data_IF_379521245705
#
_entry.id   IF_379521245705
#
_cell.length_a   1.000
_cell.length_b   1.000
_cell.length_c   1.000
_cell.angle_alpha   90.00
_cell.angle_beta   90.00
_cell.angle_gamma   90.00
#
_symmetry.space_group_name_H-M   'P 1'
#
loop_
_entity.id
_entity.type
_entity.pdbx_description
1 polymer ?
#
# COMPACT_ATOMS: atom_id res chain seq x y z
N UNK A 1 -20.46 -0.86 38.01
CA UNK A 1 -19.73 -0.10 36.49
C UNK A 1 -18.09 -0.13 36.67
N UNK A 2 -17.65 -1.30 35.67
CA UNK A 2 -16.07 -1.60 35.66
C UNK A 2 -15.38 -0.03 35.20
N UNK A 3 -14.83 0.13 35.72
CA UNK A 3 -13.59 1.27 34.96
C UNK A 3 -12.84 -0.14 34.27
N UNK A 4 -12.98 0.26 32.97
CA UNK A 4 -11.93 -0.20 31.72
C UNK A 4 -11.60 0.77 31.47
N UNK A 5 -10.14 1.46 31.93
CA UNK A 5 -8.89 2.04 31.10
C UNK A 5 -8.30 1.26 31.01
N UNK A 6 -8.00 -0.04 31.35
CA UNK A 6 -7.31 -1.19 31.02
C UNK A 6 -6.91 -1.23 28.68
N UNK A 7 -6.07 -0.70 28.88
CA UNK A 7 -5.51 -0.81 27.10
C UNK A 7 -5.83 -2.51 26.36
N UNK A 8 -7.08 -1.67 25.77
CA UNK A 8 -7.39 -2.83 24.87
C UNK A 8 -6.23 -3.56 23.93
N UNK A 9 -6.12 -5.31 24.63
CA UNK A 9 -4.93 -6.13 23.95
C UNK A 9 -5.95 -6.22 22.80
N UNK A 10 -4.68 -6.32 21.40
CA UNK A 10 -4.90 -6.43 20.60
C UNK A 10 -4.46 -8.21 20.09
N UNK A 11 -4.90 -8.75 19.37
CA UNK A 11 -4.72 -9.91 19.15
C UNK A 11 -5.38 -10.67 18.03
N UNK A 12 -4.25 -12.01 17.37
CA UNK A 12 -5.34 -12.25 16.22
C UNK A 12 -5.99 -13.49 16.55
N UNK A 13 -7.13 -13.12 15.93
CA UNK A 13 -8.57 -13.59 16.16
C UNK A 13 -8.60 -15.67 15.88
N UNK A 14 -7.31 -15.79 14.85
CA UNK A 14 -7.29 -17.33 15.17
C UNK A 14 -6.55 -17.74 16.26
N UNK A 15 -5.24 -17.05 16.64
CA UNK A 15 -4.02 -17.72 17.40
C UNK A 15 -4.13 -17.25 18.56
N UNK A 16 -4.78 -15.98 19.08
CA UNK A 16 -4.88 -15.26 20.14
C UNK A 16 -3.68 -15.24 20.40
N UNK A 17 -2.57 -15.12 19.43
CA UNK A 17 -0.98 -14.26 19.47
C UNK A 17 -1.61 -12.97 20.22
N UNK A 18 -0.73 -11.60 20.67
CA UNK A 18 -0.43 -10.54 20.95
C UNK A 18 0.15 -9.98 19.83
N UNK A 19 -0.94 -8.64 19.15
CA UNK A 19 0.01 -7.85 17.85
C UNK A 19 0.29 -6.33 18.43
N UNK A 20 1.59 -5.60 18.12
CA UNK A 20 1.54 -4.59 18.62
C UNK A 20 1.57 -3.49 17.26
N UNK A 21 1.20 -2.64 17.55
CA UNK A 21 1.34 -1.60 16.56
C UNK A 21 2.37 -1.46 16.10
N UNK A 22 3.13 -0.67 14.63
CA UNK A 22 4.15 -0.16 14.21
C UNK A 22 3.67 1.05 14.52
N UNK A 23 4.66 1.87 15.24
CA UNK A 23 5.15 2.93 15.68
C UNK A 23 4.78 3.97 14.92
N UNK A 24 3.88 4.93 15.44
CA UNK A 24 2.83 6.12 14.37
C UNK A 24 4.02 7.27 14.31
N UNK A 25 5.61 7.48 14.76
CA UNK A 25 6.62 8.02 14.11
C UNK A 25 6.58 7.81 12.78
N UNK A 26 6.24 7.63 11.87
CA UNK A 26 6.44 7.00 10.69
C UNK A 26 5.37 7.62 10.02
N UNK A 27 4.26 8.32 10.56
CA UNK A 27 3.20 8.95 9.40
C UNK A 27 2.76 10.22 10.09
N UNK A 28 2.87 11.38 9.51
CA UNK A 28 2.44 13.04 9.80
C UNK A 28 1.87 13.58 10.47
N UNK A 29 2.32 14.35 11.64
CA UNK A 29 0.87 14.48 12.81
C UNK A 29 -0.42 14.76 12.48
N UNK A 30 -0.20 15.56 11.38
CA UNK A 30 -1.61 16.19 10.52
C UNK A 30 -2.67 15.45 9.89
N UNK A 31 -2.27 14.24 9.88
CA UNK A 31 -3.42 13.28 9.43
C UNK A 31 -4.62 12.95 11.04
N UNK A 32 -5.83 13.22 11.85
CA UNK A 32 -6.44 13.13 12.66
C UNK A 32 -7.28 11.54 12.43
N UNK A 33 -6.38 10.74 11.51
CA UNK A 33 -6.51 9.17 11.42
C UNK A 33 -4.94 8.34 11.73
N UNK A 34 -4.86 8.55 13.11
CA UNK A 34 -4.15 7.43 13.51
C UNK A 34 -4.32 6.07 12.73
N UNK A 35 -3.16 6.23 12.20
CA UNK A 35 -2.99 4.86 10.88
C UNK A 35 -2.70 4.00 12.04
N UNK A 36 -4.26 3.45 12.16
CA UNK A 36 -3.74 1.73 12.75
C UNK A 36 -3.23 0.66 12.28
N UNK A 37 -2.08 0.20 12.73
CA UNK A 37 -1.29 -0.69 11.46
C UNK A 37 -0.77 -1.58 12.51
N UNK A 38 -1.24 -2.99 12.07
CA UNK A 38 -0.55 -3.64 13.09
C UNK A 38 0.24 -4.15 12.48
N UNK A 39 1.38 -4.72 13.53
CA UNK A 39 2.53 -5.39 12.87
C UNK A 39 2.79 -6.72 12.73
N UNK A 40 2.94 -7.30 11.52
CA UNK A 40 3.14 -8.51 11.34
C UNK A 40 1.32 -9.58 11.26
N UNK A 41 0.76 -8.59 11.05
CA UNK A 41 -0.70 -9.14 11.15
C UNK A 41 -1.86 -8.00 10.09
N UNK A 42 -3.15 -8.70 9.33
CA UNK A 42 -3.67 -8.14 8.38
C UNK A 42 -5.05 -7.77 9.38
N UNK A 43 -5.25 -6.40 9.35
CA UNK A 43 -7.15 -5.88 9.71
C UNK A 43 -8.10 -6.17 8.44
N UNK A 44 -8.88 -6.36 9.23
CA UNK A 44 -10.26 -6.37 8.24
C UNK A 44 -11.36 -5.98 9.15
N UNK A 45 -11.80 -5.01 8.42
CA UNK A 45 -12.82 -3.88 8.55
C UNK A 45 -13.91 -4.02 7.75
N UNK A 46 -15.42 -4.26 8.93
CA UNK A 46 -16.44 -4.61 8.25
C UNK A 46 -17.70 -3.86 9.04
N UNK A 47 -18.38 -3.05 8.20
CA UNK A 47 -19.52 -1.85 8.45
C UNK A 47 -20.59 -2.86 9.10
N UNK A 48 -20.82 -4.34 9.08
CA UNK A 48 -21.64 -5.13 8.47
C UNK A 48 -21.72 -5.23 7.07
N UNK A 49 -22.22 -6.41 6.72
CA UNK A 49 -22.85 -6.97 5.21
C UNK A 49 -23.95 -7.53 5.30
N UNK A 50 -25.01 -6.71 4.44
CA UNK A 50 -26.58 -7.73 3.91
C UNK A 50 -26.00 -9.03 3.87
N UNK A 51 -26.34 -9.96 4.41
CA UNK A 51 -26.23 -11.27 4.27
C UNK A 51 -25.73 -12.06 5.66
N UNK A 52 -25.09 -11.35 6.76
CA UNK A 52 -24.63 -11.83 8.16
C UNK A 52 -25.22 -11.49 9.13
N UNK A 53 -25.66 -12.53 9.91
CA UNK A 53 -26.65 -12.16 11.28
C UNK A 53 -25.94 -11.91 12.20
N UNK A 54 -24.24 -11.45 12.17
CA UNK A 54 -23.78 -11.78 13.42
C UNK A 54 -23.49 -10.63 13.83
N UNK A 55 -23.44 -9.94 12.89
CA UNK A 55 -23.22 -7.80 12.78
C UNK A 55 -23.42 -7.01 11.23
N UNK A 56 -24.59 -6.26 11.76
CA UNK A 56 -25.01 -5.56 10.78
C UNK A 56 -25.47 -4.37 12.12
N UNK A 57 -24.96 -3.14 12.56
CA UNK A 57 -25.34 -2.48 13.27
C UNK A 57 -26.15 -1.36 12.76
N UNK A 58 -26.05 -1.51 10.96
CA UNK A 58 -26.59 -0.06 10.52
C UNK A 58 -26.78 1.39 10.84
N UNK A 59 -26.01 1.30 11.98
CA UNK A 59 -25.63 2.91 12.27
C UNK A 59 -23.97 3.65 11.76
N UNK A 60 -23.09 2.70 10.91
CA UNK A 60 -21.91 3.48 10.82
C UNK A 60 -21.05 2.69 11.06
N UNK A 61 -21.00 2.12 12.62
CA UNK A 61 -20.26 1.46 13.88
C UNK A 61 -19.51 0.05 12.76
N UNK A 62 -18.30 0.08 12.97
CA UNK A 62 -17.53 -1.14 12.35
C UNK A 62 -16.84 -2.42 13.75
N UNK A 63 -16.65 -3.28 12.68
CA UNK A 63 -16.39 -4.46 13.33
C UNK A 63 -14.86 -4.75 12.60
N UNK A 64 -13.68 -4.81 13.59
CA UNK A 64 -12.26 -4.86 12.74
C UNK A 64 -11.69 -6.14 13.62
N UNK A 65 -10.96 -7.05 12.73
CA UNK A 65 -10.61 -8.54 13.19
C UNK A 65 -9.40 -8.37 12.45
N UNK A 66 -8.40 -8.89 13.70
CA UNK A 66 -7.08 -8.95 13.05
C UNK A 66 -6.35 -10.26 12.96
N UNK A 67 -5.63 -10.78 11.92
CA UNK A 67 -5.20 -11.93 11.59
C UNK A 67 -3.74 -11.88 11.39
N UNK A 68 -2.58 -12.66 12.41
CA UNK A 68 -1.28 -12.76 11.94
C UNK A 68 -0.86 -13.44 10.74
N UNK A 69 0.36 -13.01 9.92
CA UNK A 69 0.85 -13.45 8.93
C UNK A 69 0.59 -14.91 8.73
N UNK A 70 1.29 -15.47 9.90
CA UNK A 70 1.12 -16.96 10.48
C UNK A 70 -0.20 -18.15 10.02
N UNK A 71 -0.90 -16.92 10.95
CA UNK A 71 -1.98 -17.85 10.24
C UNK A 71 -2.79 -17.58 8.82
N UNK A 72 -2.62 -16.32 8.32
CA UNK A 72 -3.28 -16.26 7.07
C UNK A 72 -2.21 -17.23 6.18
N UNK A 73 -0.61 -17.92 6.21
CA UNK A 73 -0.55 -18.24 5.55
C UNK A 73 -0.41 -19.63 5.92
N UNK A 74 -0.72 -20.50 6.50
CA UNK A 74 -1.22 -21.55 7.04
C UNK A 74 -2.45 -21.97 6.36
N UNK A 75 -3.48 -20.73 6.55
CA UNK A 75 -4.51 -21.09 5.63
C UNK A 75 -5.12 -20.67 4.76
N UNK A 76 -3.84 -20.06 3.28
CA UNK A 76 -3.77 -19.82 2.86
C UNK A 76 -4.77 -20.17 1.86
N UNK A 77 -4.80 -21.71 1.48
CA UNK A 77 -5.97 -22.31 0.70
C UNK A 77 -7.54 -22.51 0.68
N UNK A 78 -7.86 -21.38 1.55
CA UNK A 78 -9.24 -21.09 2.25
C UNK A 78 -9.36 -19.62 1.62
N UNK A 79 -8.46 -18.95 1.35
CA UNK A 79 -8.77 -17.34 0.71
C UNK A 79 -9.42 -17.40 -0.56
N UNK A 80 -10.00 -16.55 -0.96
CA UNK A 80 -10.06 -15.87 -2.22
C UNK A 80 -9.81 -14.79 -2.97
N UNK A 81 -8.97 -15.13 -4.20
CA UNK A 81 -8.31 -13.90 -4.60
C UNK A 81 -9.65 -13.18 -5.62
N UNK A 82 -9.52 -11.87 -5.29
CA UNK A 82 -10.30 -11.11 -6.33
C UNK A 82 -9.46 -10.27 -7.28
N UNK A 83 -9.24 -10.12 -8.29
CA UNK A 83 -8.97 -8.99 -9.44
C UNK A 83 -9.57 -8.01 -9.50
N UNK A 84 -8.60 -6.77 -10.07
CA UNK A 84 -9.27 -5.64 -10.59
C UNK A 84 -10.72 -5.71 -11.40
N UNK A 85 -10.80 -7.10 -12.10
CA UNK A 85 -12.03 -7.42 -12.78
C UNK A 85 -12.75 -8.00 -12.33
N UNK A 86 -12.79 -8.06 -10.93
CA UNK A 86 -13.71 -9.16 -9.79
C UNK A 86 -13.80 -10.35 -10.51
N UNK A 87 -13.05 -10.59 -11.06
CA UNK A 87 -13.05 -12.73 -11.53
C UNK A 87 -12.47 -13.44 -9.83
N UNK A 88 -12.84 -14.71 -9.34
CA UNK A 88 -12.69 -14.78 -8.23
C UNK A 88 -11.83 -16.03 -8.81
N UNK A 89 -10.37 -16.37 -7.63
CA UNK A 89 -9.34 -17.73 -8.15
C UNK A 89 -8.93 -17.84 -6.66
N UNK A 90 -8.84 -19.12 -6.45
CA UNK A 90 -7.99 -19.50 -5.57
C UNK A 90 -7.09 -18.61 -5.09
N UNK A 91 -6.67 -18.39 -3.81
CA UNK A 91 -5.38 -17.11 -3.37
C UNK A 91 -4.42 -17.94 -3.64
N UNK A 92 -3.71 -19.20 -3.36
CA UNK A 92 -2.58 -19.86 -3.97
C UNK A 92 -2.16 -20.33 -5.04
N UNK A 93 -3.04 -20.26 -5.66
CA UNK A 93 -2.89 -20.59 -7.18
C UNK A 93 -2.20 -19.05 -7.66
N UNK A 94 -3.75 -18.11 -7.06
CA UNK A 94 -3.16 -16.58 -7.79
C UNK A 94 -1.81 -16.11 -7.56
N UNK A 95 -1.24 -16.31 -6.30
CA UNK A 95 0.40 -15.83 -5.71
C UNK A 95 1.30 -16.50 -6.64
N UNK A 96 0.72 -18.11 -7.10
CA UNK A 96 2.10 -18.52 -7.62
C UNK A 96 2.12 -18.12 -9.54
N UNK A 97 0.79 -18.05 -9.66
CA UNK A 97 0.91 -17.39 -11.43
C UNK A 97 1.64 -15.58 -11.11
N UNK A 98 1.67 -14.96 -10.27
CA UNK A 98 2.25 -13.74 -9.68
C UNK A 98 3.48 -14.01 -9.34
N UNK A 99 3.97 -14.64 -8.74
CA UNK A 99 5.78 -14.82 -8.51
C UNK A 99 6.08 -15.77 -9.57
N UNK A 100 5.72 -16.35 -10.36
CA UNK A 100 6.12 -16.82 -11.58
C UNK A 100 6.69 -15.84 -12.94
N UNK A 101 5.28 -14.64 -13.36
CA UNK A 101 5.45 -13.39 -13.41
C UNK A 101 6.43 -12.81 -13.21
N UNK A 102 6.59 -11.80 -12.01
CA UNK A 102 7.58 -11.12 -11.39
C UNK A 102 9.53 -12.03 -11.89
N UNK A 103 9.00 -13.19 -11.52
CA UNK A 103 9.99 -13.99 -12.14
C UNK A 103 11.05 -13.38 -13.40
N UNK A 104 9.96 -14.00 -14.00
CA UNK A 104 10.05 -13.34 -15.41
C UNK A 104 10.37 -12.30 -16.26
N UNK A 105 9.64 -11.04 -15.37
CA UNK A 105 9.92 -9.50 -15.61
C UNK A 105 11.20 -9.23 -15.17
N UNK A 106 11.66 -9.84 -13.82
CA UNK A 106 12.92 -9.83 -13.30
C UNK A 106 13.82 -10.17 -14.20
N UNK A 107 13.85 -11.25 -14.75
CA UNK A 107 14.83 -11.96 -15.86
C UNK A 107 14.94 -11.24 -16.97
N UNK A 108 13.40 -10.89 -17.58
CA UNK A 108 14.22 -9.76 -18.78
C UNK A 108 14.44 -8.58 -18.99
N UNK A 109 14.57 -8.26 -17.24
CA UNK A 109 14.67 -6.58 -17.36
C UNK A 109 16.66 -6.73 -16.93
N UNK A 110 16.87 -8.06 -16.37
CA UNK A 110 18.08 -8.49 -16.12
C UNK A 110 18.88 -8.74 -17.70
N UNK A 111 17.91 -9.25 -18.71
CA UNK A 111 19.15 -9.82 -19.76
C UNK A 111 18.46 -8.65 -20.62
N UNK A 112 17.84 -7.85 -20.34
CA UNK A 112 18.03 -6.18 -21.32
C UNK A 112 18.20 -5.13 -20.22
N UNK A 113 19.63 -4.96 -19.88
CA UNK A 113 19.40 -3.78 -19.35
C UNK A 113 19.84 -2.61 -19.63
N UNK A 114 18.15 -2.16 -19.28
CA UNK A 114 18.16 -0.33 -19.87
C UNK A 114 19.02 0.49 -19.66
N UNK A 115 20.19 0.67 -20.43
CA UNK A 115 21.52 2.31 -20.11
C UNK A 115 20.62 2.75 -20.10
N UNK A 116 20.49 3.72 -18.43
CA UNK A 116 20.36 5.09 -18.58
C UNK A 116 20.53 5.90 -20.13
N UNK A 117 19.47 6.33 -20.74
CA UNK A 117 19.37 7.53 -21.79
C UNK A 117 20.16 8.47 -21.34
N UNK A 118 20.05 9.23 -20.02
CA UNK A 118 20.84 9.78 -19.77
C UNK A 118 22.32 9.76 -19.19
N UNK A 119 23.46 9.59 -20.46
CA UNK A 119 24.46 10.27 -20.41
C UNK A 119 24.12 11.34 -19.87
N UNK A 120 24.98 12.40 -18.99
CA UNK A 120 24.78 13.93 -18.79
C UNK A 120 25.42 14.53 -19.78
N UNK A 121 24.89 14.81 -21.16
CA UNK A 121 25.38 15.89 -21.69
C UNK A 121 26.16 16.49 -20.19
N UNK A 122 27.75 17.10 -20.83
CA UNK A 122 28.35 17.98 -19.81
C UNK A 122 27.54 19.00 -19.53
N UNK A 123 27.07 19.45 -18.94
CA UNK A 123 26.13 20.58 -18.29
C UNK A 123 27.38 21.44 -18.16
N UNK A 124 27.87 22.19 -18.91
CA UNK A 124 28.80 23.44 -18.13
C UNK A 124 28.04 24.55 -17.31
N UNK A 125 28.87 24.26 -16.07
CA UNK A 125 28.75 24.66 -15.26
C UNK A 125 29.69 26.32 -14.99
N UNK A 126 28.90 27.35 -14.30
CA UNK A 126 30.06 28.17 -13.87
C UNK A 126 31.28 28.39 -12.82
N UNK A 127 31.74 29.40 -12.61
CA UNK A 127 32.76 29.16 -11.68
C UNK A 127 32.27 28.60 -10.08
N UNK A 128 30.89 28.52 -9.82
CA UNK A 128 30.23 28.90 -9.08
C UNK A 128 30.22 26.99 -8.64
N UNK A 129 29.96 26.51 -9.21
CA UNK A 129 29.07 24.97 -9.68
C UNK A 129 27.88 24.60 -10.29
N UNK A 130 27.55 26.22 -10.80
CA UNK A 130 26.14 25.40 -10.75
C UNK A 130 25.38 25.79 -12.43
N UNK A 131 24.60 24.75 -12.81
CA UNK A 131 24.69 24.58 -14.34
C UNK A 131 24.14 25.83 -15.25
N UNK A 132 24.78 26.32 -16.26
CA UNK A 132 24.27 27.68 -16.68
C UNK A 132 23.40 27.27 -17.36
N UNK A 133 22.06 27.92 -17.04
CA UNK A 133 20.75 27.79 -17.50
C UNK A 133 20.99 29.10 -18.74
N UNK A 134 20.45 29.19 -20.26
CA UNK A 134 20.39 29.62 -21.13
C UNK A 134 18.84 29.58 -21.09
N UNK A 135 18.31 31.45 -21.27
CA UNK A 135 17.24 31.29 -21.31
C UNK A 135 15.98 30.62 -22.10
N UNK A 136 16.67 30.26 -23.27
CA UNK A 136 16.04 29.31 -23.99
C UNK A 136 15.56 27.68 -23.08
N UNK A 137 16.20 27.55 -22.32
CA UNK A 137 15.74 26.00 -21.61
C UNK A 137 14.49 26.05 -20.59
N UNK A 138 14.64 27.83 -19.78
CA UNK A 138 13.61 27.79 -18.93
C UNK A 138 12.52 28.61 -19.90
N UNK A 139 12.27 28.41 -20.86
CA UNK A 139 10.76 28.56 -21.67
C UNK A 139 10.08 27.31 -21.54
N UNK A 140 10.43 26.13 -22.02
CA UNK A 140 10.35 24.68 -22.46
C UNK A 140 9.91 23.95 -21.30
N UNK A 141 10.32 24.05 -20.16
CA UNK A 141 10.14 23.81 -18.71
C UNK A 141 8.96 24.12 -17.92
N UNK A 142 7.94 25.69 -18.87
CA UNK A 142 6.58 26.18 -18.50
C UNK A 142 5.68 25.32 -19.35
N UNK A 143 4.52 24.70 -18.97
CA UNK A 143 3.79 24.35 -19.55
C UNK A 143 3.00 25.11 -20.09
N UNK A 144 2.40 25.97 -21.17
CA UNK A 144 1.52 26.72 -21.66
C UNK A 144 0.13 26.69 -20.96
N UNK A 145 -0.76 27.97 -20.19
CA UNK A 145 -1.51 27.93 -20.00
C UNK A 145 -2.50 27.68 -21.01
N UNK A 146 -3.59 26.79 -20.54
CA UNK A 146 -4.91 26.82 -21.42
C UNK A 146 -5.15 27.95 -21.79
N UNK A 147 -5.57 28.46 -22.96
CA UNK A 147 -5.97 29.72 -23.74
C UNK A 147 -7.78 29.14 -23.44
N UNK A 148 -8.44 30.14 -22.17
CA UNK A 148 -9.64 30.39 -22.27
C UNK A 148 -10.11 31.06 -22.95
N UNK A 149 -10.78 31.36 -24.64
CA UNK A 149 -11.68 31.50 -25.35
C UNK A 149 -13.09 31.62 -24.78
N UNK A 150 -13.72 32.42 -25.14
CA UNK A 150 -15.14 33.25 -24.76
C UNK A 150 -15.67 32.80 -25.99
#
# INVERSE_FOLDING_TARGET
>A
MNDKTAPFKLVCLICGKSISLLDADLFDEDSNDKSFLPNGAMELCSYGHYGTTFFDPCDGTQVAALICDECMEERSSRLLYINKQRQLKPFDIAMKELEERWKAEKAEREANPVVPQFLPEERQVDEDGYPIINEESFRTMLPEKPSTNN
#
